data_IF_398000124088
#
_entry.id   IF_398000124088
#
_cell.length_a   1.000
_cell.length_b   1.000
_cell.length_c   1.000
_cell.angle_alpha   90.00
_cell.angle_beta   90.00
_cell.angle_gamma   90.00
#
_symmetry.space_group_name_H-M   'P 1'
#
loop_
_entity.id
_entity.type
_entity.pdbx_description
1 polymer ?
#
# COMPACT_ATOMS: atom_id res chain seq x y z
N UNK A 1 10.28 25.32 15.45
CA UNK A 1 8.72 25.37 16.19
C UNK A 1 7.40 23.97 15.46
N UNK A 2 8.00 23.10 15.80
CA UNK A 2 7.26 22.09 15.36
C UNK A 2 6.93 20.62 16.71
N UNK A 3 6.90 21.11 17.90
CA UNK A 3 6.88 20.53 19.01
C UNK A 3 5.48 20.60 20.06
N UNK A 4 4.45 21.05 19.68
CA UNK A 4 3.89 21.00 20.65
C UNK A 4 1.67 21.34 20.36
N UNK A 5 1.62 20.04 19.29
CA UNK A 5 0.46 20.04 18.37
C UNK A 5 -0.44 18.98 18.95
N UNK A 6 0.12 17.63 19.76
CA UNK A 6 -0.72 16.77 19.61
C UNK A 6 -0.82 15.98 21.15
N UNK A 7 -0.84 17.17 22.44
CA UNK A 7 -1.11 16.64 23.77
C UNK A 7 -2.44 17.90 23.81
N UNK A 8 -3.70 16.99 23.50
CA UNK A 8 -5.33 17.10 23.82
C UNK A 8 -5.96 16.49 22.73
N UNK A 9 -6.49 15.11 23.38
CA UNK A 9 -7.86 14.07 22.90
C UNK A 9 -7.79 12.82 24.41
N UNK A 10 -7.74 13.04 25.34
CA UNK A 10 -8.13 12.04 26.51
C UNK A 10 -9.18 12.69 28.11
N UNK A 11 -10.37 12.53 27.28
CA UNK A 11 -11.57 12.09 28.53
C UNK A 11 -12.35 12.63 27.75
N UNK A 12 -13.64 11.91 27.32
CA UNK A 12 -14.43 11.30 28.76
C UNK A 12 -15.31 10.45 28.10
N UNK A 13 -15.76 9.31 28.49
CA UNK A 13 -16.85 8.61 28.71
C UNK A 13 -16.54 6.91 29.53
N UNK A 14 -17.45 6.89 30.51
CA UNK A 14 -17.36 5.79 31.25
C UNK A 14 -18.38 4.37 31.19
N UNK A 15 -18.09 3.38 31.34
CA UNK A 15 -18.99 2.45 31.92
C UNK A 15 -20.64 2.68 31.81
N UNK A 16 -20.82 1.07 31.11
CA UNK A 16 -21.84 0.42 31.88
C UNK A 16 -21.88 -1.14 30.97
N UNK A 17 -21.67 -2.05 31.74
CA UNK A 17 -22.40 -3.31 31.97
C UNK A 17 -23.14 -4.31 30.41
N UNK A 18 -22.38 -5.75 30.62
CA UNK A 18 -23.39 -6.95 30.30
C UNK A 18 -24.55 -7.21 29.63
N UNK A 19 -24.76 -8.40 28.88
CA UNK A 19 -25.54 -8.90 28.33
C UNK A 19 -24.93 -10.48 27.46
N UNK A 20 -25.49 -11.06 27.75
CA UNK A 20 -25.08 -12.79 27.01
C UNK A 20 -26.10 -12.92 26.06
N UNK A 21 -25.54 -12.92 24.64
CA UNK A 21 -26.58 -13.90 23.93
C UNK A 21 -25.27 -15.22 23.27
N UNK A 22 -26.22 -16.17 23.41
CA UNK A 22 -25.64 -17.31 22.19
C UNK A 22 -26.42 -17.58 21.43
N UNK A 23 -25.50 -17.74 20.05
CA UNK A 23 -25.93 -17.66 18.48
C UNK A 23 -25.35 -18.59 17.53
N UNK A 24 -25.60 -20.42 17.96
CA UNK A 24 -24.90 -20.83 16.83
C UNK A 24 -25.35 -20.73 15.52
N UNK A 25 -24.22 -20.00 14.92
CA UNK A 25 -24.47 -19.88 13.23
C UNK A 25 -23.88 -20.96 12.74
N UNK A 26 -24.60 -22.36 12.20
CA UNK A 26 -24.12 -23.39 11.45
C UNK A 26 -24.02 -22.76 10.08
N UNK A 27 -22.88 -22.08 9.98
CA UNK A 27 -22.49 -21.69 8.26
C UNK A 27 -21.43 -22.58 7.85
N UNK A 28 -21.63 -23.35 7.01
CA UNK A 28 -20.36 -24.22 6.29
C UNK A 28 -19.73 -23.78 6.19
N UNK A 29 -18.14 -23.35 6.32
CA UNK A 29 -17.63 -22.54 5.68
C UNK A 29 -16.24 -23.51 5.35
N UNK A 30 -16.27 -23.35 3.82
CA UNK A 30 -15.33 -24.39 2.92
C UNK A 30 -14.22 -23.64 2.78
N UNK A 31 -13.04 -23.70 3.27
CA UNK A 31 -12.19 -22.81 3.01
C UNK A 31 -11.45 -22.54 4.04
N UNK A 32 -11.00 -22.91 4.83
CA UNK A 32 -9.88 -22.41 6.43
C UNK A 32 -8.53 -22.30 6.01
N UNK A 33 -8.32 -21.29 4.95
CA UNK A 33 -6.79 -20.33 5.14
C UNK A 33 -7.12 -19.36 6.28
N UNK A 34 -6.05 -19.85 6.66
CA UNK A 34 -5.63 -19.01 8.28
C UNK A 34 -5.62 -17.29 7.73
N UNK A 35 -6.40 -16.70 8.20
CA UNK A 35 -6.43 -14.78 8.04
C UNK A 35 -5.24 -14.31 7.39
N UNK A 36 -5.33 -14.13 6.12
CA UNK A 36 -4.11 -13.39 5.62
C UNK A 36 -3.32 -12.01 6.71
N UNK A 37 -2.22 -12.43 6.71
CA UNK A 37 -1.40 -11.57 8.03
C UNK A 37 -1.73 -9.91 7.29
N UNK A 38 -2.26 -8.86 8.52
CA UNK A 38 -2.50 -7.52 8.19
C UNK A 38 -0.95 -6.88 8.29
N UNK A 39 -0.82 -6.01 7.59
CA UNK A 39 0.63 -4.92 7.38
C UNK A 39 0.36 -3.68 7.28
N UNK A 40 0.93 -2.55 8.53
CA UNK A 40 0.67 -1.71 8.11
C UNK A 40 1.92 -0.56 7.01
N UNK A 41 1.42 -0.67 5.91
CA UNK A 41 2.46 -0.11 4.86
C UNK A 41 2.23 1.49 4.82
N UNK A 42 3.62 1.92 4.72
CA UNK A 42 4.18 3.46 4.53
C UNK A 42 4.46 3.95 2.71
N UNK A 43 4.57 4.53 2.35
CA UNK A 43 5.57 4.74 1.26
C UNK A 43 6.14 6.23 1.44
N UNK A 44 7.26 6.32 0.56
CA UNK A 44 8.05 7.28 0.72
C UNK A 44 8.68 7.50 -0.78
N UNK A 45 8.70 8.86 -1.42
CA UNK A 45 8.73 9.24 -2.58
C UNK A 45 10.14 10.14 -3.12
N UNK A 46 10.90 10.06 -4.18
CA UNK A 46 11.68 10.71 -3.91
C UNK A 46 12.65 11.30 -5.37
N UNK A 47 12.91 12.14 -6.29
CA UNK A 47 12.99 12.47 -7.65
C UNK A 47 14.90 12.39 -7.51
N UNK A 48 15.49 11.11 -8.49
CA UNK A 48 16.64 11.61 -8.79
C UNK A 48 16.80 12.21 -10.62
N UNK A 49 17.25 13.29 -10.44
CA UNK A 49 17.64 13.66 -12.00
C UNK A 49 18.41 13.01 -12.86
N UNK A 50 17.63 12.61 -13.99
CA UNK A 50 18.72 10.81 -14.97
C UNK A 50 18.63 11.91 -16.57
N UNK A 51 19.45 12.11 -17.02
CA UNK A 51 19.22 12.93 -18.71
C UNK A 51 19.00 12.03 -19.56
N UNK A 52 18.96 10.89 -19.40
CA UNK A 52 18.52 9.52 -20.10
C UNK A 52 18.06 8.37 -19.23
N UNK A 53 16.39 8.85 -19.15
CA UNK A 53 15.75 7.90 -18.29
C UNK A 53 15.63 6.85 -19.19
N UNK A 54 16.57 5.91 -19.47
CA UNK A 54 16.38 4.57 -20.20
C UNK A 54 16.24 3.71 -19.52
N UNK A 55 15.20 2.45 -19.43
CA UNK A 55 15.25 1.41 -18.30
C UNK A 55 16.66 0.30 -18.70
N UNK A 56 16.91 0.04 -19.87
CA UNK A 56 18.21 -0.46 -19.96
C UNK A 56 19.66 -0.27 -19.79
N UNK A 57 19.97 0.89 -19.37
CA UNK A 57 21.33 1.46 -18.35
C UNK A 57 20.70 1.39 -16.80
N UNK A 58 19.75 1.85 -16.78
CA UNK A 58 19.43 2.14 -15.35
C UNK A 58 19.27 0.94 -14.48
N UNK A 59 18.86 -0.57 -14.87
CA UNK A 59 18.98 -1.39 -14.66
C UNK A 59 20.17 -2.31 -13.99
N UNK A 60 21.03 -1.97 -14.27
CA UNK A 60 22.42 -2.74 -14.11
C UNK A 60 23.21 -2.38 -12.95
N UNK A 61 23.27 -0.92 -13.15
CA UNK A 61 24.08 0.10 -12.58
C UNK A 61 23.56 1.02 -11.11
N UNK A 62 22.19 1.62 -11.87
CA UNK A 62 21.83 2.64 -10.73
C UNK A 62 20.96 2.17 -9.98
N UNK A 63 20.04 1.38 -10.47
CA UNK A 63 18.78 0.85 -9.61
C UNK A 63 19.77 0.03 -8.03
N UNK A 64 20.71 -0.99 -8.48
CA UNK A 64 21.12 -1.94 -7.33
C UNK A 64 21.70 -0.97 -6.41
N UNK A 65 22.68 -0.15 -6.77
CA UNK A 65 23.36 0.65 -6.35
C UNK A 65 22.50 1.76 -5.09
N UNK A 66 21.74 2.18 -5.61
CA UNK A 66 20.71 3.12 -5.08
C UNK A 66 19.55 2.09 -3.83
N UNK A 67 19.38 0.76 -4.45
CA UNK A 67 18.41 0.35 -3.83
C UNK A 67 19.78 -0.46 -2.10
N UNK A 68 20.89 -0.44 -2.61
CA UNK A 68 21.87 -1.22 -1.45
C UNK A 68 21.89 -0.28 -0.64
N UNK A 69 22.74 1.10 -1.57
CA UNK A 69 22.55 2.25 -0.66
C UNK A 69 21.52 2.79 0.74
N UNK A 70 20.31 2.55 0.24
CA UNK A 70 19.32 2.69 1.22
C UNK A 70 19.09 1.84 2.24
N UNK A 71 19.23 0.16 1.68
CA UNK A 71 18.87 -0.69 2.56
C UNK A 71 19.49 -0.67 3.59
N UNK A 72 21.08 -0.57 3.65
CA UNK A 72 22.27 -0.89 4.32
C UNK A 72 22.31 0.12 5.60
N UNK A 73 21.53 1.75 5.25
CA UNK A 73 21.42 2.79 5.83
C UNK A 73 20.12 2.65 6.83
N UNK A 74 19.54 1.96 6.76
CA UNK A 74 17.81 1.20 7.35
C UNK A 74 18.02 0.20 7.74
N UNK A 75 19.36 -0.44 7.43
CA UNK A 75 19.35 -2.03 7.94
C UNK A 75 18.71 -2.61 9.53
N UNK A 76 19.30 -1.46 10.56
CA UNK A 76 18.60 -1.77 12.18
C UNK A 76 16.79 -1.63 12.23
N UNK A 77 16.67 -0.87 11.27
CA UNK A 77 15.00 -0.96 11.47
C UNK A 77 14.52 -1.75 10.25
N UNK A 78 15.44 -2.01 9.37
CA UNK A 78 14.16 -3.25 8.16
C UNK A 78 15.26 -4.52 9.14
N UNK A 79 15.08 -5.06 10.18
CA UNK A 79 14.43 -6.27 10.89
C UNK A 79 13.81 -6.36 11.43
N UNK A 80 12.78 -5.62 12.05
CA UNK A 80 11.29 -5.41 12.17
C UNK A 80 10.63 -4.84 10.92
N UNK A 81 10.76 -4.67 9.68
CA UNK A 81 10.11 -4.35 8.49
C UNK A 81 10.40 -5.21 7.40
N UNK A 82 9.49 -5.06 6.27
CA UNK A 82 9.84 -5.15 5.00
C UNK A 82 9.98 -4.76 3.98
N UNK A 83 11.62 -4.05 3.50
CA UNK A 83 12.06 -3.09 3.46
C UNK A 83 12.66 -3.30 1.94
N UNK A 84 12.18 -4.28 1.28
CA UNK A 84 13.08 -4.49 -0.03
C UNK A 84 11.78 -4.47 -1.17
N UNK A 85 11.10 -3.82 -1.18
CA UNK A 85 10.32 -2.81 -2.05
C UNK A 85 10.23 -1.76 -2.35
N UNK A 86 11.43 -0.96 -3.46
CA UNK A 86 11.53 -0.49 -4.10
C UNK A 86 11.20 -0.45 -5.59
N UNK A 87 10.21 0.73 -5.49
CA UNK A 87 10.33 0.54 -7.27
C UNK A 87 10.54 1.92 -7.94
N UNK A 88 10.86 2.00 -9.59
CA UNK A 88 11.31 3.20 -10.03
C UNK A 88 10.94 3.49 -11.02
N UNK A 89 10.27 4.57 -11.57
CA UNK A 89 9.49 4.84 -12.40
C UNK A 89 10.15 6.53 -13.48
N UNK A 90 10.16 6.25 -14.69
CA UNK A 90 10.79 7.44 -15.24
C UNK A 90 9.64 8.13 -15.71
N UNK A 91 9.62 9.48 -15.78
CA UNK A 91 8.89 11.06 -15.47
C UNK A 91 9.48 11.92 -15.73
N UNK A 92 9.08 11.89 -17.23
CA UNK A 92 9.69 13.19 -18.31
C UNK A 92 9.52 14.62 -17.91
N UNK A 93 9.98 15.84 -18.02
CA UNK A 93 9.42 17.01 -17.60
C UNK A 93 8.71 17.46 -16.06
N UNK A 94 9.68 16.83 -15.28
CA UNK A 94 9.54 16.99 -13.90
C UNK A 94 10.11 18.27 -13.37
N UNK A 95 9.77 19.45 -12.53
CA UNK A 95 10.12 19.97 -12.49
C UNK A 95 11.33 20.23 -10.96
N UNK A 96 12.51 21.11 -11.16
CA UNK A 96 13.67 20.56 -10.62
C UNK A 96 13.69 21.36 -9.40
N UNK A 97 12.67 22.96 -9.80
CA UNK A 97 12.32 23.65 -8.74
C UNK A 97 11.29 24.41 -8.62
N UNK A 98 10.63 24.23 -7.53
CA UNK A 98 9.15 24.85 -7.04
C UNK A 98 8.88 26.32 -7.72
N UNK A 99 10.13 26.84 -7.41
CA UNK A 99 10.36 28.35 -7.35
C UNK A 99 10.61 28.87 -8.94
N UNK A 100 11.18 27.97 -9.92
CA UNK A 100 11.19 28.00 -11.41
C UNK A 100 10.64 27.19 -12.06
N UNK A 101 9.43 27.48 -12.77
CA UNK A 101 8.87 26.53 -13.29
C UNK A 101 9.21 26.13 -14.47
N UNK A 102 10.18 27.10 -15.20
CA UNK A 102 11.03 27.17 -16.35
C UNK A 102 12.04 25.57 -16.31
N UNK A 103 12.88 24.84 -15.10
CA UNK A 103 13.29 24.23 -14.89
C UNK A 103 13.07 22.76 -14.78
N UNK A 104 12.37 22.17 -16.17
CA UNK A 104 11.78 20.69 -16.02
C UNK A 104 13.21 19.99 -16.57
N UNK A 105 13.42 18.81 -16.07
CA UNK A 105 14.34 17.87 -16.51
C UNK A 105 13.43 16.67 -16.16
N UNK A 106 14.29 15.52 -17.14
CA UNK A 106 13.96 13.99 -16.67
C UNK A 106 14.39 13.30 -15.47
N UNK A 107 13.43 12.62 -14.84
CA UNK A 107 13.68 12.25 -13.41
C UNK A 107 13.45 10.42 -13.21
N UNK A 108 14.17 10.20 -12.55
CA UNK A 108 13.40 9.06 -11.84
C UNK A 108 13.27 9.27 -10.81
N UNK A 109 11.80 8.68 -10.64
CA UNK A 109 10.97 8.87 -9.05
C UNK A 109 11.10 7.60 -8.34
N UNK A 110 12.10 7.65 -7.52
CA UNK A 110 11.86 6.30 -6.67
C UNK A 110 10.90 6.68 -5.35
N UNK A 111 10.32 5.03 -5.40
CA UNK A 111 9.12 4.58 -4.23
C UNK A 111 9.61 3.47 -3.49
N UNK A 112 9.61 3.90 -2.57
CA UNK A 112 10.41 2.94 -1.41
C UNK A 112 8.86 2.80 -0.48
N UNK A 113 8.28 1.52 -0.39
CA UNK A 113 7.39 0.93 -0.04
C UNK A 113 7.88 -0.10 1.46
N UNK A 114 7.64 0.50 2.66
CA UNK A 114 7.47 -0.64 3.63
C UNK A 114 6.50 -1.16 4.45
N UNK A 115 6.71 -2.38 5.26
CA UNK A 115 5.88 -2.88 5.55
C UNK A 115 6.05 -3.20 7.23
N UNK A 116 5.12 -3.15 7.99
CA UNK A 116 5.45 -3.78 9.42
C UNK A 116 4.14 -4.87 9.71
N UNK A 117 4.83 -5.78 10.54
CA UNK A 117 3.64 -6.84 10.67
C UNK A 117 2.73 -6.39 11.53
N UNK A 118 1.47 -6.44 11.70
CA UNK A 118 0.29 -5.96 12.75
C UNK A 118 -0.09 -7.08 13.36
N UNK A 119 0.40 -7.33 14.64
CA UNK A 119 -0.70 -8.71 15.14
C UNK A 119 -1.74 -8.29 16.01
N UNK A 120 -2.67 -8.87 15.65
CA UNK A 120 -4.35 -7.96 16.31
C UNK A 120 -4.34 -9.04 17.01
N UNK A 121 -3.85 -10.28 17.78
CA UNK A 121 -4.20 -10.68 18.95
C UNK A 121 -3.34 -10.18 20.53
N UNK A 122 -2.82 -8.69 20.24
CA UNK A 122 -2.02 -8.56 21.51
C UNK A 122 -2.82 -6.68 21.84
N UNK A 123 -4.67 -6.88 21.62
CA UNK A 123 -5.22 -5.62 21.67
C UNK A 123 -5.08 -4.39 22.74
N UNK A 124 -5.08 -3.03 22.01
CA UNK A 124 -5.15 -2.32 23.22
C UNK A 124 -3.89 -1.48 23.07
N UNK A 125 -2.93 -1.27 22.44
CA UNK A 125 -2.38 0.17 22.37
C UNK A 125 -1.67 -0.11 21.13
N UNK A 126 -1.91 0.67 19.77
CA UNK A 126 -0.92 0.45 18.41
C UNK A 126 0.04 1.08 18.70
N UNK A 127 1.69 0.79 19.40
CA UNK A 127 2.66 1.70 18.92
C UNK A 127 3.84 1.12 18.08
N UNK A 128 3.47 -0.42 18.01
CA UNK A 128 4.46 -1.16 17.67
C UNK A 128 5.13 -1.11 16.04
N UNK A 129 3.95 -1.51 15.15
CA UNK A 129 4.49 -1.42 13.76
C UNK A 129 4.43 0.01 13.45
N UNK A 130 3.38 0.46 13.79
CA UNK A 130 3.17 2.36 13.46
C UNK A 130 4.45 2.79 13.73
N UNK A 131 5.25 2.76 14.66
CA UNK A 131 6.51 3.39 15.06
C UNK A 131 7.36 3.07 14.24
N UNK A 132 7.67 2.09 14.41
CA UNK A 132 8.78 1.22 13.21
C UNK A 132 8.70 1.95 11.93
N UNK A 133 7.40 2.09 11.58
CA UNK A 133 7.16 2.59 9.74
C UNK A 133 7.16 4.22 9.68
N UNK A 134 6.90 4.80 11.02
CA UNK A 134 7.33 6.30 11.15
C UNK A 134 8.76 6.07 11.36
N UNK A 135 9.84 5.92 12.10
CA UNK A 135 11.29 5.86 11.90
C UNK A 135 12.24 5.72 11.19
N UNK A 136 11.41 4.68 10.31
CA UNK A 136 11.90 4.54 8.46
C UNK A 136 11.68 5.53 7.79
N UNK A 137 10.44 6.34 7.78
CA UNK A 137 10.05 7.20 7.13
C UNK A 137 10.68 8.53 7.42
N UNK A 138 11.35 8.74 8.96
CA UNK A 138 12.12 9.70 9.16
C UNK A 138 13.39 9.53 8.66
N UNK A 139 13.88 8.30 9.37
CA UNK A 139 15.18 7.83 8.97
C UNK A 139 15.55 8.04 7.37
N UNK A 140 15.03 7.87 6.11
CA UNK A 140 15.01 8.29 5.17
C UNK A 140 14.82 9.29 4.63
N UNK A 141 13.90 10.03 5.16
CA UNK A 141 14.25 11.74 5.12
C UNK A 141 15.62 12.49 5.29
N UNK A 142 15.75 11.50 6.38
CA UNK A 142 17.27 11.86 6.62
C UNK A 142 18.51 11.65 5.60
N UNK A 143 18.02 10.57 5.81
CA UNK A 143 18.90 9.69 4.37
C UNK A 143 19.38 10.76 3.43
N UNK A 144 17.80 11.07 2.21
CA UNK A 144 17.84 11.57 0.91
C UNK A 144 18.33 13.00 0.78
N UNK A 145 17.58 14.00 2.59
CA UNK A 145 17.94 15.32 2.85
C UNK A 145 18.72 15.76 2.81
N UNK A 146 20.01 14.89 3.87
CA UNK A 146 20.88 15.29 4.59
C UNK A 146 22.25 14.35 4.80
N UNK A 147 22.09 13.12 4.22
CA UNK A 147 23.23 12.33 4.46
C UNK A 147 24.26 12.55 2.86
N UNK A 148 25.66 12.99 3.42
CA UNK A 148 26.36 13.33 1.78
C UNK A 148 26.97 12.07 1.07
N UNK A 149 27.35 10.99 2.28
CA UNK A 149 27.80 10.17 1.50
C UNK A 149 26.62 9.12 0.56
N UNK A 150 25.26 9.35 1.21
CA UNK A 150 24.43 8.72 0.07
C UNK A 150 24.04 9.55 -0.90
N UNK A 151 24.55 10.91 -1.26
CA UNK A 151 24.58 12.01 -2.24
C UNK A 151 25.48 11.63 -3.12
N UNK A 152 27.05 11.04 -2.90
CA UNK A 152 27.99 10.61 -3.19
C UNK A 152 28.16 9.49 -4.29
N UNK A 153 27.32 8.56 -3.25
CA UNK A 153 27.11 7.31 -4.10
C UNK A 153 26.47 7.38 -5.38
N UNK A 154 24.72 7.89 -5.13
CA UNK A 154 24.04 8.34 -6.15
C UNK A 154 25.23 9.16 -7.38
N UNK A 155 26.06 10.22 -7.25
CA UNK A 155 26.49 11.01 -7.88
C UNK A 155 27.38 10.57 -8.89
N UNK A 156 28.11 9.16 -8.11
CA UNK A 156 29.17 8.15 -8.76
C UNK A 156 28.26 7.51 -9.95
N UNK A 157 27.33 7.21 -9.77
CA UNK A 157 26.34 6.59 -10.57
C UNK A 157 25.79 7.71 -12.01
N UNK A 158 25.49 8.51 -11.78
CA UNK A 158 25.49 9.33 -12.75
C UNK A 158 23.83 9.84 -12.47
N UNK A 159 23.72 9.64 -11.14
CA UNK A 159 22.11 10.28 -10.31
C UNK A 159 22.64 11.75 -9.88
N UNK A 160 21.38 12.53 -9.81
CA UNK A 160 21.33 13.91 -9.42
C UNK A 160 20.15 13.76 -8.57
N UNK A 161 20.74 13.87 -6.94
CA UNK A 161 19.68 13.41 -5.99
C UNK A 161 18.89 15.10 -5.81
N UNK A 162 17.28 14.87 -6.12
CA UNK A 162 16.60 16.13 -5.60
C UNK A 162 16.03 16.18 -4.13
N UNK A 163 16.32 16.65 -3.59
CA UNK A 163 16.48 16.74 -1.96
C UNK A 163 15.49 17.42 -1.87
N UNK A 164 14.81 18.53 -2.23
CA UNK A 164 13.32 19.19 -2.10
C UNK A 164 12.19 18.32 -2.61
N UNK A 165 12.48 17.20 -3.35
CA UNK A 165 11.54 15.94 -4.11
C UNK A 165 11.00 15.56 -3.18
N UNK A 166 11.67 14.98 -2.34
CA UNK A 166 11.07 13.94 -0.60
C UNK A 166 9.71 14.35 -0.49
N UNK A 167 8.76 13.40 -0.24
CA UNK A 167 7.55 12.55 -0.04
C UNK A 167 6.93 11.65 0.70
N UNK A 168 6.27 11.87 1.80
CA UNK A 168 5.93 10.64 2.84
C UNK A 168 4.39 10.50 2.39
N UNK A 169 4.11 9.35 2.28
CA UNK A 169 2.41 9.22 2.60
C UNK A 169 2.61 8.65 3.88
N UNK A 170 1.01 8.73 3.94
CA UNK A 170 0.34 8.37 5.18
C UNK A 170 0.34 6.75 5.16
N UNK A 171 0.98 6.30 6.14
CA UNK A 171 0.35 4.82 6.77
C UNK A 171 -1.00 4.69 6.70
N UNK A 172 -0.88 2.93 6.05
CA UNK A 172 -2.30 2.71 5.89
C UNK A 172 -2.33 0.88 6.30
N UNK A 173 -3.12 0.26 6.74
CA UNK A 173 -3.67 -0.99 6.69
C UNK A 173 -3.74 -1.65 5.51
N UNK A 174 -3.23 -3.11 5.12
CA UNK A 174 -2.94 -3.51 4.21
C UNK A 174 -3.04 -4.99 3.91
N UNK A 175 -3.64 -5.51 3.34
CA UNK A 175 -3.61 -7.16 3.51
C UNK A 175 -2.03 -7.46 2.75
N UNK A 176 -2.00 -8.67 3.27
CA UNK A 176 -0.53 -9.43 2.51
C UNK A 176 -1.22 -10.20 1.55
N UNK A 177 -1.96 -11.03 0.70
CA UNK A 177 -2.70 -11.46 0.09
C UNK A 177 -3.83 -10.64 -1.03
N UNK A 178 -3.60 -10.74 -2.04
CA UNK A 178 -4.86 -10.13 -2.94
C UNK A 178 -5.93 -11.42 -2.82
N UNK A 179 -7.21 -10.53 -3.64
CA UNK A 179 -8.34 -11.85 -2.78
C UNK A 179 -9.19 -10.73 -0.92
N UNK A 180 -7.99 -10.10 -0.64
CA UNK A 180 -8.53 -9.68 0.44
C UNK A 180 -8.46 -8.21 0.83
N UNK A 181 -9.35 -7.91 2.02
CA UNK A 181 -9.62 -6.65 2.07
C UNK A 181 -9.34 -6.27 3.82
N UNK A 182 -9.17 -5.40 4.45
CA UNK A 182 -9.33 -4.88 5.55
C UNK A 182 -11.11 -4.56 5.82
N UNK A 183 -11.12 -5.69 7.29
CA UNK A 183 -12.23 -5.03 7.89
C UNK A 183 -12.46 -3.55 8.82
N UNK A 184 -13.01 -2.82 8.42
CA UNK A 184 -13.14 -1.62 9.04
C UNK A 184 -13.11 -1.84 10.52
N UNK A 185 -14.29 -2.98 11.53
CA UNK A 185 -14.63 -3.14 12.77
C UNK A 185 -13.13 -3.66 13.24
N UNK A 186 -12.58 -4.99 12.76
CA UNK A 186 -11.98 -5.98 13.29
C UNK A 186 -10.17 -5.36 13.23
N UNK A 187 -9.78 -4.35 11.97
CA UNK A 187 -8.77 -4.48 11.03
C UNK A 187 -7.74 -5.79 10.64
N UNK A 188 -8.89 -6.99 10.64
CA UNK A 188 -8.25 -8.13 10.08
C UNK A 188 -8.54 -8.42 8.61
N UNK A 189 -7.87 -8.95 7.42
CA UNK A 189 -8.14 -9.06 6.57
C UNK A 189 -9.29 -10.66 6.08
N UNK A 190 -10.28 -9.89 5.79
CA UNK A 190 -11.65 -10.81 5.16
C UNK A 190 -11.56 -10.95 3.77
N UNK A 191 -11.66 -12.06 3.20
CA UNK A 191 -11.86 -12.27 1.71
C UNK A 191 -13.29 -11.08 1.21
N UNK A 192 -12.89 -10.88 0.11
CA UNK A 192 -13.46 -10.24 -0.84
C UNK A 192 -15.28 -11.01 -0.74
N UNK A 193 -16.05 -10.29 -0.95
CA UNK A 193 -17.71 -11.52 -0.73
C UNK A 193 -17.64 -11.46 -2.06
N UNK A 194 -18.45 -12.93 -2.36
CA UNK A 194 -19.39 -12.94 -3.95
C UNK A 194 -19.72 -11.45 -4.04
N UNK A 195 -19.93 -11.83 -6.00
CA UNK A 195 -20.09 -10.22 -6.38
C UNK A 195 -18.99 -8.78 -6.69
N UNK A 196 -17.63 -9.60 -5.77
CA UNK A 196 -16.98 -8.75 -5.84
C UNK A 196 -15.42 -9.14 -6.61
N UNK A 197 -14.60 -8.36 -6.86
CA UNK A 197 -13.38 -9.04 -6.76
C UNK A 197 -12.33 -7.35 -6.10
N UNK A 198 -11.01 -8.19 -5.76
CA UNK A 198 -10.08 -7.18 -4.88
C UNK A 198 -9.21 -6.85 -6.42
N UNK A 199 -9.12 -5.41 -5.94
CA UNK A 199 -8.27 -4.65 -7.26
C UNK A 199 -7.39 -3.69 -5.56
N UNK A 200 -6.28 -3.36 -5.76
CA UNK A 200 -5.55 -2.30 -4.80
C UNK A 200 -5.84 -2.99 -3.11
N UNK A 201 -5.97 -3.79 -2.85
CA UNK A 201 -6.34 -3.99 -1.46
C UNK A 201 -7.84 -3.65 -1.03
N UNK A 202 -8.40 -2.95 -1.95
CA UNK A 202 -10.18 -2.82 -2.07
C UNK A 202 -10.87 -3.83 -2.86
N UNK A 203 -12.00 -4.02 -2.45
CA UNK A 203 -13.00 -5.12 -2.99
C UNK A 203 -13.73 -4.17 -3.88
N UNK A 204 -13.82 -4.61 -5.13
CA UNK A 204 -15.01 -3.60 -6.19
C UNK A 204 -16.16 -4.23 -6.58
N UNK A 205 -17.17 -3.62 -6.61
CA UNK A 205 -18.64 -4.59 -7.51
C UNK A 205 -18.04 -4.97 -8.64
N UNK A 206 -18.30 -6.39 -8.96
CA UNK A 206 -17.82 -6.69 -10.20
C UNK A 206 -19.32 -5.76 -11.35
N UNK A 207 -18.10 -5.53 -12.54
CA UNK A 207 -18.58 -4.25 -13.71
C UNK A 207 -20.17 -5.41 -14.04
N UNK A 208 -20.95 -4.58 -14.82
CA UNK A 208 -22.20 -4.99 -15.48
C UNK A 208 -21.59 -6.11 -16.59
N UNK A 209 -22.28 -7.00 -16.98
CA UNK A 209 -22.31 -7.92 -17.87
C UNK A 209 -20.75 -9.32 -17.03
N UNK A 210 -20.68 -9.14 -15.70
CA UNK A 210 -19.64 -9.81 -15.25
C UNK A 210 -20.50 -10.27 -13.80
N UNK A 211 -19.47 -11.41 -13.10
CA UNK A 211 -20.45 -12.08 -11.97
C UNK A 211 -19.02 -12.90 -11.05
N UNK A 212 -19.27 -12.81 -9.98
CA UNK A 212 -18.04 -13.54 -8.81
C UNK A 212 -19.56 -14.29 -7.96
N UNK A 213 -19.35 -15.64 -8.21
CA UNK A 213 -19.72 -16.76 -7.54
C UNK A 213 -18.80 -17.15 -6.05
N UNK A 214 -17.83 -17.11 -6.25
CA UNK A 214 -16.52 -17.40 -4.98
C UNK A 214 -16.17 -16.32 -4.33
N UNK A 215 -15.89 -16.06 -3.09
CA UNK A 215 -15.08 -15.48 -2.56
C UNK A 215 -13.18 -14.89 -2.60
N UNK A 216 -13.28 -14.22 -2.37
CA UNK A 216 -11.55 -14.05 -2.04
C UNK A 216 -11.39 -14.09 -3.57
N UNK A 217 -11.69 -13.47 -4.38
CA UNK A 217 -11.12 -13.15 -5.66
C UNK A 217 -10.81 -12.32 -6.56
N UNK A 218 -9.75 -11.81 -7.17
CA UNK A 218 -9.33 -10.98 -8.08
C UNK A 218 -9.62 -10.30 -9.48
N UNK A 219 -10.67 -11.20 -10.13
CA UNK A 219 -11.28 -10.99 -11.43
C UNK A 219 -12.54 -11.60 -10.95
N UNK A 220 -13.66 -10.83 -12.12
CA UNK A 220 -15.48 -11.41 -12.45
C UNK A 220 -14.88 -11.78 -13.60
N UNK A 221 -15.79 -13.45 -13.48
CA UNK A 221 -16.21 -13.78 -14.45
C UNK A 221 -17.21 -13.51 -15.72
N UNK A 222 -17.08 -13.44 -17.00
CA UNK A 222 -18.10 -12.62 -18.15
C UNK A 222 -19.16 -13.36 -17.98
N UNK A 223 -20.23 -12.67 -18.29
CA UNK A 223 -21.76 -13.49 -18.47
C UNK A 223 -21.25 -14.20 -19.62
N UNK A 224 -22.67 -15.36 -20.28
CA UNK A 224 -22.14 -16.10 -20.92
C UNK A 224 -22.97 -15.00 -22.24
N UNK A 225 -22.45 -15.13 -23.55
CA UNK A 225 -23.17 -14.83 -24.80
C UNK A 225 -24.47 -13.88 -24.31
N UNK A 226 -25.07 -13.10 -24.61
CA UNK A 226 -26.32 -12.50 -25.21
C UNK A 226 -27.39 -12.42 -23.45
N UNK A 227 -26.44 -12.73 -22.18
CA UNK A 227 -26.84 -12.36 -21.07
C UNK A 227 -26.26 -11.24 -20.69
N UNK A 228 -27.10 -10.54 -19.68
CA UNK A 228 -26.05 -9.28 -19.16
C UNK A 228 -26.66 -9.41 -17.58
N UNK A 229 -25.89 -9.00 -16.74
CA UNK A 229 -25.92 -9.01 -15.38
C UNK A 229 -25.60 -7.18 -14.82
N UNK A 230 -25.96 -7.07 -14.31
CA UNK A 230 -26.33 -5.36 -13.25
C UNK A 230 -24.85 -5.49 -12.33
N UNK A 231 -24.28 -4.54 -12.37
CA UNK A 231 -23.00 -4.28 -10.95
C UNK A 231 -23.29 -5.01 -9.74
N UNK A 232 -22.12 -5.71 -9.05
CA UNK A 232 -21.90 -6.87 -8.16
C UNK A 232 -22.59 -7.99 -8.30
N UNK A 233 -23.07 -8.43 -9.32
CA UNK A 233 -24.04 -9.75 -9.83
C UNK A 233 -22.83 -10.94 -8.72
N UNK A 234 -23.38 -11.87 -8.42
CA UNK A 234 -22.88 -12.73 -7.04
C UNK A 234 -22.70 -14.20 -7.89
N UNK A 235 -24.21 -14.32 -8.79
CA UNK A 235 -24.01 -15.92 -9.38
C UNK A 235 -24.30 -15.95 -10.88
N UNK A 236 -23.66 -16.94 -11.51
CA UNK A 236 -24.49 -16.75 -13.04
C UNK A 236 -25.73 -16.77 -13.54
N UNK A 237 -26.74 -17.03 -12.27
CA UNK A 237 -27.79 -17.04 -12.65
C UNK A 237 -28.67 -15.22 -12.86
N UNK A 238 -27.62 -14.61 -12.06
CA UNK A 238 -27.68 -12.76 -12.31
C UNK A 238 -27.62 -12.84 -13.63
N UNK A 239 -27.41 -13.15 -14.71
CA UNK A 239 -26.84 -13.06 -16.00
C UNK A 239 -27.96 -13.34 -16.41
N UNK A 240 -28.79 -12.52 -16.91
CA UNK A 240 -30.17 -12.54 -17.89
C UNK A 240 -29.88 -12.17 -19.15
N UNK A 241 -31.00 -12.71 -19.94
CA UNK A 241 -31.22 -12.29 -21.57
C UNK A 241 -32.04 -11.37 -21.47
N UNK A 242 -31.98 -10.27 -22.31
CA UNK A 242 -33.42 -9.37 -22.27
C UNK A 242 -34.09 -10.40 -23.04
N UNK A 243 -35.43 -10.09 -22.11
CA UNK A 243 -36.75 -10.30 -22.61
C UNK A 243 -37.67 -9.42 -23.67
N UNK A 244 -37.42 -9.76 -24.86
CA UNK A 244 -38.56 -8.84 -25.83
C UNK A 244 -39.68 -9.49 -25.55
N UNK A 245 -40.11 -8.45 -25.06
CA UNK A 245 -41.91 -8.38 -25.26
C UNK A 245 -41.93 -7.20 -26.25
#
# INVERSE_FOLDING_TARGET
MIELAFRQQTRTFGMLLAGSSSGEFTGRFSGAGLPSPTYFQGSLAFHVGLPSCTLERLHVEFMPTLTEALLDRAADVCLQAVCDNVTFMCETGVRRNISDPSSTSDAMKVVWTVQARHNVNESYDIPEAETVIEQIQVLTHDIVTSDPTFYQEIAKVGGDLWRDSFRQSRFTLVCSSRGFTIDEHTAHCVQCPAGTFEEHGSCHPCPPNHYQDSEGQTSCKPCLKHTFSFEGAKMLEDCTAPIFR
#
